data_IF_495014409370
#
_entry.id   IF_495014409370
#
_cell.length_a   1.000
_cell.length_b   1.000
_cell.length_c   1.000
_cell.angle_alpha   90.00
_cell.angle_beta   90.00
_cell.angle_gamma   90.00
#
_symmetry.space_group_name_H-M   'P 1'
#
loop_
_entity.id
_entity.type
_entity.pdbx_description
1 polymer ?
#
# COMPACT_ATOMS: atom_id res chain seq x y z
N UNK A 1 -3.85 5.91 27.30
CA UNK A 1 -3.50 4.68 26.67
C UNK A 1 -3.29 4.88 24.83
N UNK A 2 -2.12 5.88 25.07
CA UNK A 2 -1.41 5.87 24.15
C UNK A 2 -0.90 4.50 23.11
N UNK A 3 -1.76 4.20 22.41
CA UNK A 3 -2.04 3.81 21.43
C UNK A 3 -0.85 4.01 20.43
N UNK A 4 0.34 3.49 20.31
CA UNK A 4 1.63 4.02 18.76
C UNK A 4 0.59 3.57 17.94
N UNK A 5 0.44 4.82 17.09
CA UNK A 5 -0.07 4.06 15.88
C UNK A 5 0.43 3.06 15.11
N UNK A 6 0.02 2.03 15.00
CA UNK A 6 0.82 0.75 13.96
C UNK A 6 0.85 1.15 12.32
N UNK A 7 1.69 1.32 11.91
CA UNK A 7 1.63 1.78 10.07
C UNK A 7 0.30 1.70 9.38
N UNK A 8 0.05 0.64 9.49
CA UNK A 8 -1.30 0.12 9.29
C UNK A 8 -2.50 0.75 9.26
N UNK A 9 -2.65 1.68 10.87
CA UNK A 9 -3.81 2.14 11.26
C UNK A 9 -3.71 3.58 10.75
N UNK A 10 -2.08 4.04 10.36
CA UNK A 10 -2.00 5.55 10.34
C UNK A 10 -2.45 5.73 8.31
N UNK A 11 -2.17 4.68 8.01
CA UNK A 11 -1.97 4.63 6.37
C UNK A 11 -3.77 4.56 6.09
N UNK A 12 -4.51 3.94 6.97
CA UNK A 12 -6.32 3.32 6.64
C UNK A 12 -6.44 4.95 7.48
N UNK A 13 -6.50 5.35 8.50
CA UNK A 13 -6.83 6.88 8.66
C UNK A 13 -6.42 7.91 7.64
N UNK A 14 -5.55 7.74 6.94
CA UNK A 14 -4.82 8.60 6.13
C UNK A 14 -6.12 8.73 5.02
N UNK A 15 -6.27 7.70 4.24
CA UNK A 15 -6.80 7.22 3.28
C UNK A 15 -8.27 7.74 3.29
N UNK A 16 -8.54 7.64 4.62
CA UNK A 16 -10.01 7.66 5.24
C UNK A 16 -10.40 9.34 5.05
N UNK A 17 -9.39 10.03 5.66
CA UNK A 17 -9.42 11.31 5.85
C UNK A 17 -9.55 12.22 4.35
N UNK A 18 -8.94 11.62 3.65
CA UNK A 18 -8.59 12.09 2.43
C UNK A 18 -9.89 11.50 1.07
N UNK A 19 -10.66 10.69 1.52
CA UNK A 19 -11.71 9.86 0.87
C UNK A 19 -11.07 8.94 0.05
N UNK A 20 -9.41 8.78 0.08
CA UNK A 20 -9.42 7.62 -1.16
C UNK A 20 -9.58 6.26 -0.62
N UNK A 21 -9.39 5.76 -1.82
CA UNK A 21 -9.96 4.23 -1.83
C UNK A 21 -9.17 3.58 -3.47
N UNK A 22 -8.59 2.87 -3.00
CA UNK A 22 -8.16 1.34 -3.86
C UNK A 22 -9.40 1.52 -4.75
N UNK A 23 -8.66 1.34 -5.66
CA UNK A 23 -9.61 1.08 -7.35
C UNK A 23 -8.66 0.46 -8.41
N UNK A 24 -8.97 -0.99 -8.51
CA UNK A 24 -8.52 -1.39 -9.49
C UNK A 24 -8.33 -1.33 -10.77
N UNK A 25 -7.43 -0.96 -11.57
CA UNK A 25 -7.32 0.03 -13.13
C UNK A 25 -6.50 -1.10 -13.86
N UNK A 26 -6.82 -0.78 -15.43
CA UNK A 26 -6.11 -1.80 -16.43
C UNK A 26 -4.64 -2.28 -16.16
N UNK A 27 -4.57 -0.70 -15.75
CA UNK A 27 -2.50 -0.50 -15.70
C UNK A 27 -2.69 -1.54 -14.21
N UNK A 28 -2.99 -2.02 -13.02
CA UNK A 28 -2.85 -2.87 -11.99
C UNK A 28 -2.93 -4.45 -12.80
N UNK A 29 -3.91 -4.53 -13.51
CA UNK A 29 -4.26 -5.95 -14.42
C UNK A 29 -3.11 -6.48 -15.40
N UNK A 30 -2.32 -5.36 -15.98
CA UNK A 30 -1.28 -5.79 -16.84
C UNK A 30 -0.14 -5.75 -16.17
N UNK A 31 0.23 -5.19 -14.44
CA UNK A 31 1.15 -5.65 -13.95
C UNK A 31 0.97 -7.37 -13.37
N UNK A 32 -0.34 -7.49 -12.59
CA UNK A 32 -0.70 -8.43 -12.05
C UNK A 32 0.02 -9.68 -13.42
N UNK A 33 -0.51 -9.30 -15.06
CA UNK A 33 -0.44 -10.45 -15.73
C UNK A 33 0.96 -10.25 -16.31
N UNK A 34 1.87 -9.76 -16.30
CA UNK A 34 3.29 -9.38 -16.65
C UNK A 34 3.69 -10.27 -15.34
N UNK A 35 3.97 -10.10 -14.39
CA UNK A 35 4.15 -10.88 -12.82
C UNK A 35 3.86 -12.05 -13.67
N UNK A 36 3.03 -12.66 -13.55
CA UNK A 36 2.40 -14.45 -13.99
C UNK A 36 3.04 -14.58 -14.79
N UNK A 37 3.54 -13.86 -16.35
CA UNK A 37 4.50 -14.39 -17.29
C UNK A 37 5.87 -14.36 -17.11
N UNK A 38 6.44 -13.86 -16.10
CA UNK A 38 7.42 -13.96 -15.99
C UNK A 38 7.72 -15.01 -14.45
N UNK A 39 6.70 -15.98 -14.39
CA UNK A 39 6.79 -16.83 -13.48
C UNK A 39 6.14 -16.36 -12.19
N UNK A 40 6.11 -15.42 -12.01
CA UNK A 40 6.05 -14.77 -10.14
C UNK A 40 4.55 -14.59 -9.91
N UNK A 41 4.08 -14.65 -8.26
CA UNK A 41 2.46 -14.45 -7.95
C UNK A 41 3.00 -13.49 -6.87
N UNK A 42 2.00 -12.12 -7.05
CA UNK A 42 2.06 -11.29 -6.38
C UNK A 42 0.69 -11.29 -6.00
N UNK A 43 0.57 -11.78 -4.37
CA UNK A 43 -0.46 -11.09 -3.90
C UNK A 43 0.41 -10.23 -2.69
N UNK A 44 -0.62 -8.92 -3.24
CA UNK A 44 -0.92 -7.58 -2.56
C UNK A 44 -2.02 -7.23 -1.69
N UNK A 45 -1.47 -6.94 -0.57
CA UNK A 45 -2.96 -6.36 0.78
C UNK A 45 -3.59 -5.29 0.41
N UNK A 46 -4.71 -5.35 1.14
CA UNK A 46 -5.04 -3.69 1.40
C UNK A 46 -4.64 -2.41 1.83
N UNK A 47 -3.16 -2.83 2.56
CA UNK A 47 -2.12 -1.55 2.80
C UNK A 47 -1.00 -1.30 1.68
N UNK A 48 -0.91 -2.25 1.36
CA UNK A 48 0.15 -2.09 0.27
C UNK A 48 -0.87 -1.46 -1.22
N UNK A 49 -2.06 -1.90 -1.39
CA UNK A 49 -3.54 -0.92 -2.12
C UNK A 49 -3.59 -0.09 -1.93
N UNK A 50 -3.63 0.59 -0.71
CA UNK A 50 -3.75 2.08 -0.25
C UNK A 50 -2.51 2.69 -0.69
N UNK A 51 -1.70 2.41 -0.28
CA UNK A 51 -0.60 3.13 -0.61
C UNK A 51 -0.20 3.93 -2.09
N UNK A 52 -0.75 2.67 -2.83
CA UNK A 52 -0.36 2.63 -4.58
C UNK A 52 -1.94 3.56 -4.21
N UNK A 53 -2.89 3.56 -3.94
CA UNK A 53 -3.76 4.39 -4.10
C UNK A 53 -3.52 5.94 -3.50
N UNK A 54 -2.68 5.97 -2.65
CA UNK A 54 -2.67 7.78 -2.16
C UNK A 54 -1.47 7.96 -2.95
N UNK A 55 -0.30 7.39 -3.34
CA UNK A 55 0.57 7.73 -4.76
C UNK A 55 0.02 8.21 -5.64
N UNK A 56 -0.91 6.98 -6.34
CA UNK A 56 -2.06 7.26 -7.55
C UNK A 56 -2.35 9.09 -7.50
N UNK A 57 -3.38 9.14 -6.42
CA UNK A 57 -3.97 10.58 -6.06
C UNK A 57 -2.99 11.49 -6.13
N UNK A 58 -1.29 11.50 -5.61
CA UNK A 58 -0.32 12.51 -5.60
C UNK A 58 -0.49 13.12 -4.46
N UNK A 59 -1.70 12.55 -3.27
CA UNK A 59 -1.51 12.13 -1.67
C UNK A 59 -0.07 12.14 -1.14
N UNK A 60 0.92 11.34 -1.62
CA UNK A 60 1.80 11.37 -1.15
C UNK A 60 2.64 11.22 -2.36
N UNK A 61 4.46 11.14 -1.81
CA UNK A 61 5.38 11.44 -3.10
C UNK A 61 6.01 10.32 -3.08
N UNK A 62 6.88 10.33 -3.75
CA UNK A 62 7.49 8.61 -4.09
C UNK A 62 8.59 8.29 -2.96
N UNK A 63 9.17 9.01 -2.05
CA UNK A 63 10.12 9.10 -1.30
C UNK A 63 8.75 8.29 0.17
N UNK A 64 7.94 9.19 0.14
CA UNK A 64 6.52 9.23 1.23
C UNK A 64 6.10 7.56 1.01
N UNK A 65 5.78 6.98 -0.28
CA UNK A 65 5.51 5.55 -0.50
C UNK A 65 6.72 4.87 -0.07
N UNK A 66 8.05 5.10 -0.51
CA UNK A 66 8.65 4.37 0.00
C UNK A 66 9.31 3.96 1.66
N UNK A 67 9.05 4.91 2.29
CA UNK A 67 8.81 5.37 4.02
C UNK A 67 8.07 4.27 3.93
N UNK A 68 6.89 4.70 4.07
CA UNK A 68 5.57 3.75 4.48
C UNK A 68 5.97 2.20 4.06
N UNK A 69 5.99 2.33 3.03
CA UNK A 69 6.28 0.78 2.45
C UNK A 69 7.00 0.39 3.08
N UNK A 70 8.16 0.83 3.51
CA UNK A 70 8.75 0.29 4.15
C UNK A 70 8.87 -0.38 6.00
N UNK A 71 8.33 0.56 6.49
CA UNK A 71 7.57 0.36 7.62
C UNK A 71 6.53 -0.20 7.96
N UNK A 72 5.61 -0.67 6.36
CA UNK A 72 4.65 -1.73 6.77
C UNK A 72 5.20 -2.93 6.42
N UNK A 73 6.19 -2.85 5.69
CA UNK A 73 7.05 -4.66 5.60
C UNK A 73 7.56 -4.66 6.66
N UNK A 74 8.24 -3.74 7.20
CA UNK A 74 8.75 -4.20 8.66
C UNK A 74 8.00 -4.59 9.55
N UNK A 75 6.98 -4.04 9.76
CA UNK A 75 5.73 -4.14 11.10
C UNK A 75 5.24 -5.91 10.69
N UNK A 76 4.80 -5.62 9.23
CA UNK A 76 4.08 -7.55 8.65
C UNK A 76 5.22 -8.01 8.96
N UNK A 77 6.27 -7.93 8.71
CA UNK A 77 7.72 -9.35 8.70
C UNK A 77 8.51 -8.93 10.43
N UNK A 78 8.14 -8.35 10.90
CA UNK A 78 8.78 -8.46 13.07
C UNK A 78 7.30 -9.16 13.86
N UNK A 79 6.02 -9.39 13.36
CA UNK A 79 4.91 -9.80 13.72
C UNK A 79 5.12 -11.56 13.72
N UNK A 80 6.04 -11.87 12.82
CA UNK A 80 6.15 -13.37 12.42
C UNK A 80 7.03 -14.06 13.49
#
# INVERSE_FOLDING_TARGET
MDTQPNIRSYVIDLADQLGIRYQATPEDALADIATRLAGDEVVIDEIEDLLVALKRTGAINGNEMVTLLGQYLDEKFSER
#
